data_IF_074786404141
#
_entry.id   IF_074786404141
#
_cell.length_a   1.000
_cell.length_b   1.000
_cell.length_c   1.000
_cell.angle_alpha   90.00
_cell.angle_beta   90.00
_cell.angle_gamma   90.00
#
_symmetry.space_group_name_H-M   'P 1'
#
loop_
_entity.id
_entity.type
_entity.pdbx_description
1 polymer ?
#
# COMPACT_ATOMS: atom_id res chain seq x y z
N UNK A 1 -9.02 -5.71 7.01
CA UNK A 1 -8.18 -7.13 7.22
C UNK A 1 -6.82 -6.85 8.26
N UNK A 2 -7.40 -7.36 9.54
CA UNK A 2 -5.67 -7.57 10.20
C UNK A 2 -5.05 -8.61 9.99
N UNK A 3 -3.67 -8.28 9.69
CA UNK A 3 -2.71 -9.20 9.11
C UNK A 3 -1.57 -9.05 9.75
N UNK A 4 -0.59 -9.61 9.75
CA UNK A 4 0.74 -9.68 10.67
C UNK A 4 2.18 -10.77 9.78
N UNK A 5 2.62 -10.35 8.64
CA UNK A 5 3.45 -11.28 8.01
C UNK A 5 4.67 -11.90 9.18
N UNK A 6 4.86 -10.82 10.33
CA UNK A 6 6.11 -11.52 10.88
C UNK A 6 5.32 -12.62 12.10
N UNK A 7 4.30 -12.54 12.68
CA UNK A 7 3.59 -13.32 13.89
C UNK A 7 2.88 -14.54 12.31
N UNK A 8 2.34 -14.72 11.41
CA UNK A 8 1.58 -15.28 10.51
C UNK A 8 2.69 -15.93 9.15
N UNK A 9 3.38 -16.84 9.51
CA UNK A 9 4.16 -17.82 8.27
C UNK A 9 3.25 -18.68 7.33
N UNK A 10 2.11 -18.04 7.27
CA UNK A 10 1.24 -18.68 6.05
C UNK A 10 0.94 -18.29 4.87
N UNK A 11 1.37 -18.73 3.76
CA UNK A 11 1.48 -18.12 2.45
C UNK A 11 0.37 -17.99 2.44
N UNK A 12 -0.89 -18.75 2.32
CA UNK A 12 -2.37 -18.51 2.02
C UNK A 12 -2.30 -17.10 2.26
N UNK A 13 -2.67 -17.13 3.36
CA UNK A 13 -2.59 -15.78 4.31
C UNK A 13 -2.33 -14.37 4.05
N UNK A 14 -0.84 -15.10 3.43
CA UNK A 14 -0.41 -13.60 3.17
C UNK A 14 -0.48 -13.50 1.59
N UNK A 15 -1.15 -14.47 0.89
CA UNK A 15 -1.38 -13.73 -0.53
C UNK A 15 -2.95 -13.06 -0.14
N UNK A 16 -4.11 -14.07 0.68
CA UNK A 16 -5.33 -13.13 0.91
C UNK A 16 -5.10 -11.80 1.19
N UNK A 17 -4.11 -11.96 2.08
CA UNK A 17 -3.53 -10.19 2.38
C UNK A 17 -3.44 -9.24 1.08
N UNK A 18 -2.79 -9.61 0.34
CA UNK A 18 -1.90 -8.65 -0.41
C UNK A 18 -2.75 -8.48 -1.40
N UNK A 19 -4.06 -9.76 -1.96
CA UNK A 19 -5.02 -9.37 -2.84
C UNK A 19 -6.32 -8.58 -2.02
N UNK A 20 -6.76 -8.70 -1.06
CA UNK A 20 -7.23 -7.65 -0.10
C UNK A 20 -6.77 -6.23 -0.11
N UNK A 21 -5.47 -6.05 0.05
CA UNK A 21 -5.09 -4.87 -0.02
C UNK A 21 -5.09 -4.14 -1.52
N UNK A 22 -4.59 -5.11 -2.43
CA UNK A 22 -4.78 -4.13 -3.82
C UNK A 22 -6.52 -3.99 -4.02
N UNK A 23 -7.14 -4.90 -3.44
CA UNK A 23 -8.64 -4.69 -4.27
C UNK A 23 -9.27 -3.51 -3.27
N UNK A 24 -9.14 -3.41 -2.68
CA UNK A 24 -9.87 -2.07 -1.45
C UNK A 24 -8.74 -0.65 -2.03
N UNK A 25 -7.89 -0.64 -2.71
CA UNK A 25 -7.24 0.41 -3.23
C UNK A 25 -7.20 1.04 -4.25
N UNK A 26 -7.31 -0.39 -5.38
CA UNK A 26 -8.13 0.03 -6.20
C UNK A 26 -9.41 0.67 -6.39
N UNK A 27 -10.37 -0.18 -5.74
CA UNK A 27 -11.76 0.30 -4.99
C UNK A 27 -11.80 1.73 -5.35
N UNK A 28 -11.24 2.00 -3.97
CA UNK A 28 -11.20 3.13 -3.50
C UNK A 28 -10.32 4.40 -4.65
N UNK A 29 -9.10 3.73 -5.14
CA UNK A 29 -8.92 4.84 -6.32
C UNK A 29 -9.54 5.36 -7.50
N UNK A 30 -10.55 3.93 -7.68
CA UNK A 30 -11.33 4.32 -8.93
C UNK A 30 -12.81 5.70 -8.65
N UNK A 31 -13.18 5.37 -7.06
CA UNK A 31 -13.65 6.54 -6.56
C UNK A 31 -13.43 8.03 -6.37
N UNK A 32 -11.75 7.99 -6.43
CA UNK A 32 -11.35 9.29 -6.44
C UNK A 32 -10.56 9.75 -7.27
N UNK A 33 -10.87 9.06 -9.12
CA UNK A 33 -10.67 9.58 -9.91
C UNK A 33 -10.84 10.57 -9.75
N UNK A 34 -9.98 11.73 -10.60
CA UNK A 34 -10.37 13.04 -10.66
C UNK A 34 -9.77 13.62 -9.91
N UNK A 35 -9.41 13.41 -8.50
CA UNK A 35 -9.52 14.27 -6.96
C UNK A 35 -8.36 13.75 -6.87
N UNK A 36 -7.18 14.53 -6.78
CA UNK A 36 -5.98 14.05 -6.37
C UNK A 36 -5.93 14.41 -4.56
N UNK A 37 -6.35 15.10 -4.20
CA UNK A 37 -6.13 14.57 -2.53
C UNK A 37 -7.07 13.69 -2.12
N UNK A 38 -7.85 12.99 -2.73
CA UNK A 38 -8.65 11.94 -2.56
C UNK A 38 -7.31 10.89 -3.00
N UNK A 39 -7.03 10.80 -3.90
CA UNK A 39 -5.98 9.56 -4.42
C UNK A 39 -4.56 10.08 -3.46
N UNK A 40 -4.03 10.80 -3.04
CA UNK A 40 -3.24 11.34 -2.32
C UNK A 40 -3.87 10.37 -0.74
N UNK A 41 -4.91 10.35 -0.43
CA UNK A 41 -5.55 9.90 0.78
C UNK A 41 -5.45 8.33 0.43
N UNK A 42 -5.61 7.89 -0.32
CA UNK A 42 -5.95 6.35 -0.89
C UNK A 42 -4.11 5.65 -0.98
N UNK A 43 -3.50 6.70 -1.40
CA UNK A 43 -2.30 5.86 -1.19
C UNK A 43 -1.25 5.83 0.14
N UNK A 44 -1.78 6.79 1.05
CA UNK A 44 -1.60 7.07 2.22
C UNK A 44 -2.04 5.58 2.90
N UNK A 45 -3.43 5.73 2.72
CA UNK A 45 -4.09 4.27 3.11
C UNK A 45 -3.39 2.77 3.14
N UNK A 46 -3.26 2.96 1.61
CA UNK A 46 -2.67 1.57 0.85
C UNK A 46 -1.45 1.64 2.16
N UNK A 47 0.01 2.41 2.14
CA UNK A 47 1.04 2.34 2.89
C UNK A 47 1.00 1.92 4.00
N UNK A 48 0.15 2.66 4.78
CA UNK A 48 0.10 2.52 6.55
C UNK A 48 -0.48 1.16 6.68
N UNK A 49 -1.51 0.48 6.14
CA UNK A 49 -1.86 -0.93 6.35
C UNK A 49 -0.54 -1.52 5.48
N UNK A 50 -0.04 -1.55 4.34
CA UNK A 50 0.70 -2.53 4.15
C UNK A 50 2.30 -2.26 5.19
N UNK A 51 2.79 -1.69 5.89
CA UNK A 51 3.54 -1.22 7.05
C UNK A 51 2.82 -1.46 7.98
N UNK A 52 1.56 -1.56 8.55
CA UNK A 52 0.96 -2.28 9.42
C UNK A 52 1.45 -3.30 9.35
N UNK A 53 1.17 -4.26 8.40
CA UNK A 53 1.20 -5.67 8.07
C UNK A 53 2.67 -6.24 7.68
N UNK A 54 3.90 -5.26 8.45
CA UNK A 54 4.79 -5.73 7.91
C UNK A 54 5.02 -6.29 6.66
N UNK A 55 4.51 -6.06 5.42
CA UNK A 55 5.02 -5.76 4.64
C UNK A 55 6.39 -5.73 4.16
N UNK A 56 7.30 -6.15 3.30
CA UNK A 56 8.45 -5.53 2.73
C UNK A 56 8.24 -4.65 1.59
N UNK A 57 9.43 -3.84 1.64
CA UNK A 57 9.46 -2.80 0.34
C UNK A 57 9.30 -3.39 -0.91
N UNK A 58 9.62 -4.33 -1.19
CA UNK A 58 9.48 -4.69 -2.58
C UNK A 58 8.29 -5.27 -2.82
N UNK A 59 7.62 -5.98 -1.35
CA UNK A 59 6.13 -6.59 -1.84
C UNK A 59 5.26 -5.35 -2.30
N UNK A 60 5.35 -3.78 -1.36
CA UNK A 60 4.60 -2.64 -1.70
C UNK A 60 4.96 -2.01 -2.86
N UNK A 61 6.24 -2.19 -3.04
CA UNK A 61 6.51 -1.94 -4.80
C UNK A 61 5.58 -2.55 -6.13
N UNK A 62 5.81 -3.79 -5.59
CA UNK A 62 5.38 -5.04 -6.67
C UNK A 62 4.07 -4.52 -6.76
N UNK A 63 3.12 -4.79 -5.52
CA UNK A 63 1.90 -4.12 -5.58
C UNK A 63 1.31 -2.64 -6.29
N UNK A 64 1.96 -1.69 -5.95
CA UNK A 64 2.25 -0.40 -6.24
C UNK A 64 1.76 -0.09 -7.93
N UNK A 65 3.27 -0.77 -8.79
CA UNK A 65 3.62 -0.50 -10.19
C UNK A 65 4.43 -1.15 -10.52
N UNK A 66 5.09 -2.13 -10.36
CA UNK A 66 6.79 -2.70 -10.48
C UNK A 66 6.02 -3.92 -11.62
N UNK A 67 4.77 -4.63 -11.27
CA UNK A 67 4.00 -5.41 -12.23
C UNK A 67 3.10 -5.31 -12.55
N UNK A 68 2.36 -6.29 -13.67
CA UNK A 68 1.12 -5.64 -14.31
C UNK A 68 0.57 -6.74 -13.96
N UNK A 69 -0.91 -6.62 -13.91
CA UNK A 69 -2.06 -5.33 -13.65
C UNK A 69 -1.41 -4.77 -12.70
N UNK A 70 -1.16 -3.65 -12.45
CA UNK A 70 -0.66 -2.92 -11.12
C UNK A 70 -1.72 -2.42 -10.31
N UNK A 71 -2.07 -1.84 -9.20
CA UNK A 71 -3.54 -1.15 -8.92
C UNK A 71 -3.62 0.12 -9.60
N UNK A 72 -2.37 0.78 -9.86
CA UNK A 72 -3.05 1.76 -10.87
C UNK A 72 -3.70 1.25 -12.27
N UNK A 73 -3.15 0.26 -12.61
CA UNK A 73 -3.65 0.06 -14.10
C UNK A 73 -5.29 -0.69 -13.53
N UNK A 74 -5.24 -1.62 -12.83
CA UNK A 74 -6.68 -2.04 -12.36
C UNK A 74 -7.48 -0.63 -12.07
N UNK A 75 -7.18 0.07 -11.53
CA UNK A 75 -8.14 1.20 -11.12
C UNK A 75 -8.33 2.08 -12.38
N UNK A 76 -7.64 1.61 -13.44
CA UNK A 76 -7.55 2.91 -14.67
C UNK A 76 -7.48 4.18 -14.59
N UNK A 77 -6.39 4.52 -13.74
CA UNK A 77 -5.88 5.60 -13.91
C UNK A 77 -4.96 5.76 -14.47
N UNK A 78 -4.68 7.18 -14.99
CA UNK A 78 -3.75 7.66 -16.35
C UNK A 78 -3.65 9.23 -16.56
N UNK A 79 -2.46 9.74 -16.92
CA UNK A 79 -2.19 10.61 -17.24
C UNK A 79 -1.98 11.60 -15.75
N UNK A 80 -2.40 12.99 -14.86
CA UNK A 80 -2.41 13.11 -13.91
C UNK A 80 -3.39 12.46 -12.46
N UNK A 81 -3.87 11.44 -12.42
CA UNK A 81 -4.20 10.61 -11.42
C UNK A 81 -3.31 9.82 -11.15
N UNK A 82 -2.42 8.82 -12.26
CA UNK A 82 -1.07 8.16 -12.43
C UNK A 82 -0.04 8.69 -12.01
N UNK A 83 0.76 10.21 -12.07
CA UNK A 83 0.97 10.68 -11.95
C UNK A 83 1.40 11.17 -10.03
N UNK A 84 -0.21 11.48 -9.72
CA UNK A 84 -0.88 12.06 -8.68
C UNK A 84 -0.32 10.57 -7.57
N UNK A 85 -0.92 9.28 -8.30
CA UNK A 85 -0.22 8.16 -7.23
C UNK A 85 1.52 7.99 -7.00
N UNK A 86 2.35 8.30 -8.16
CA UNK A 86 3.57 8.57 -7.79
C UNK A 86 4.29 8.94 -7.56
N UNK A 87 3.79 10.30 -7.47
CA UNK A 87 4.46 11.23 -6.88
C UNK A 87 3.89 11.15 -5.17
N UNK A 88 2.77 11.13 -4.94
CA UNK A 88 2.46 10.26 -3.34
C UNK A 88 2.73 9.59 -2.65
N UNK A 89 3.62 8.72 -3.61
CA UNK A 89 4.31 7.14 -3.11
C UNK A 89 5.97 7.65 -2.81
N UNK A 90 6.28 8.41 -3.73
CA UNK A 90 7.75 8.89 -3.40
C UNK A 90 7.80 9.78 -2.39
N UNK A 91 6.61 10.49 -2.07
CA UNK A 91 6.77 11.20 -1.05
C UNK A 91 6.60 11.09 0.22
N UNK A 92 5.40 9.24 0.48
CA UNK A 92 5.02 9.09 1.95
C UNK A 92 5.61 7.89 2.08
N UNK A 93 6.54 7.02 1.25
CA UNK A 93 7.22 5.89 1.68
C UNK A 93 8.30 6.46 2.54
N UNK A 94 9.34 7.00 2.47
CA UNK A 94 10.53 7.67 3.20
C UNK A 94 10.07 7.52 4.74
N UNK A 95 8.79 7.99 4.71
CA UNK A 95 8.19 8.58 5.97
C UNK A 95 7.15 7.50 6.91
N UNK A 96 6.52 7.21 6.01
CA UNK A 96 5.34 6.02 6.70
C UNK A 96 6.55 4.94 7.07
N UNK A 97 8.11 4.72 6.31
CA UNK A 97 8.80 3.35 6.51
C UNK A 97 9.04 3.21 7.39
N UNK A 98 9.70 4.89 7.85
CA UNK A 98 10.10 5.36 9.06
C UNK A 98 9.56 5.38 10.59
N UNK A 99 8.21 5.76 10.03
CA UNK A 99 6.94 5.35 11.39
C UNK A 99 7.03 4.06 11.21
N UNK A 100 6.33 2.92 10.61
CA UNK A 100 6.41 1.57 10.88
C UNK A 100 7.90 0.97 11.66
N UNK A 101 8.87 1.89 10.92
CA UNK A 101 10.25 0.23 11.94
C UNK A 101 10.19 1.38 13.15
N UNK A 102 9.67 2.51 13.50
CA UNK A 102 9.70 3.11 14.75
C UNK A 102 8.54 2.42 15.99
N UNK A 103 7.52 2.26 15.28
CA UNK A 103 6.11 1.89 16.15
C UNK A 103 6.68 -0.12 16.64
N UNK A 104 7.16 -0.79 15.50
CA UNK A 104 7.53 -1.94 15.71
C UNK A 104 8.74 -2.45 16.35
N UNK A 105 9.84 -1.31 16.40
CA UNK A 105 10.84 -1.52 17.08
C UNK A 105 10.30 -1.39 18.53
N UNK A 106 9.22 -0.72 18.82
CA UNK A 106 8.92 -0.64 20.25
C UNK A 106 8.19 -1.88 20.46
N UNK A 107 7.28 -2.60 19.84
CA UNK A 107 6.79 -3.49 20.31
C UNK A 107 7.86 -5.31 20.86
N UNK A 108 9.15 -5.25 20.29
CA UNK A 108 9.83 -6.02 20.92
C UNK A 108 10.06 -6.04 22.20
N UNK A 109 9.96 -4.78 22.89
CA UNK A 109 10.41 -4.38 24.31
C UNK A 109 9.74 -4.68 25.20
N UNK A 110 8.62 -6.03 25.10
CA UNK A 110 7.88 -6.51 26.53
C UNK A 110 7.75 -7.54 26.27
#
# INVERSE_FOLDING_TARGET
MKYDSKAQHNELKHSEFKEWLANETVSALIVSKGKPEEIKACVFLFLNRAYEAHLDADEIVELLGIQKPSIIDMAGLQGEDEETVLSSYELLDPVISKIGYIRNSQQVKH
#
